data_IF_784913372687
#
_entry.id   IF_784913372687
#
_cell.length_a   1.000
_cell.length_b   1.000
_cell.length_c   1.000
_cell.angle_alpha   90.00
_cell.angle_beta   90.00
_cell.angle_gamma   90.00
#
_symmetry.space_group_name_H-M   'P 1'
#
loop_
_entity.id
_entity.type
_entity.pdbx_description
1 polymer ?
#
# COMPACT_ATOMS: atom_id res chain seq x y z
N UNK A 1 48.06 55.40 -5.92
CA UNK A 1 46.66 54.94 -4.86
C UNK A 1 45.86 53.78 -5.34
N UNK A 2 46.16 52.79 -6.06
CA UNK A 2 45.57 51.83 -6.06
C UNK A 2 45.66 50.76 -5.61
N UNK A 3 46.50 50.73 -4.42
CA UNK A 3 46.27 49.40 -3.49
C UNK A 3 45.38 49.54 -2.22
N UNK A 4 44.74 50.37 -1.72
CA UNK A 4 43.28 50.24 -0.97
C UNK A 4 41.95 49.95 -1.74
N UNK A 5 42.12 50.27 -2.88
CA UNK A 5 40.69 49.25 -4.03
C UNK A 5 40.86 48.52 -4.08
N UNK A 6 41.46 47.20 -4.28
CA UNK A 6 41.59 45.75 -3.77
C UNK A 6 41.35 45.55 -2.46
N UNK A 7 41.84 46.03 -1.24
CA UNK A 7 41.81 45.54 0.18
C UNK A 7 40.20 46.03 0.40
N UNK A 8 39.39 46.99 0.01
CA UNK A 8 38.00 46.68 0.30
C UNK A 8 37.20 46.06 -1.08
N UNK A 9 37.73 45.79 -1.89
CA UNK A 9 36.53 45.06 -2.63
C UNK A 9 37.39 43.40 -1.98
N UNK A 10 38.36 42.98 -1.61
CA UNK A 10 38.78 41.48 -0.92
C UNK A 10 37.70 41.09 0.39
N UNK A 11 37.76 42.80 0.90
CA UNK A 11 36.45 42.92 2.34
C UNK A 11 35.51 42.16 2.27
N UNK A 12 35.01 43.28 0.88
CA UNK A 12 33.18 42.84 0.67
C UNK A 12 32.95 41.52 0.10
N UNK A 13 34.10 40.78 -0.57
CA UNK A 13 33.93 39.69 -0.83
C UNK A 13 34.24 38.57 0.12
N UNK A 14 35.13 38.54 0.98
CA UNK A 14 34.74 37.79 2.39
C UNK A 14 33.33 37.99 2.61
N UNK A 15 32.98 39.41 3.16
CA UNK A 15 31.90 39.77 3.77
C UNK A 15 30.53 38.66 3.18
N UNK A 16 30.53 38.97 1.99
CA UNK A 16 29.22 38.35 1.30
C UNK A 16 29.55 37.00 1.84
N UNK A 17 31.06 36.16 1.09
CA UNK A 17 31.53 35.04 1.63
C UNK A 17 30.86 34.37 2.84
N UNK A 18 30.82 35.10 3.58
CA UNK A 18 31.26 34.45 5.39
C UNK A 18 29.70 34.63 5.69
N UNK A 19 28.36 35.93 4.70
CA UNK A 19 26.92 35.76 5.02
C UNK A 19 26.11 34.48 4.01
N UNK A 20 26.56 34.38 2.93
CA UNK A 20 26.33 33.10 2.68
C UNK A 20 26.55 32.06 3.45
N UNK A 21 27.79 31.78 3.88
CA UNK A 21 28.02 30.42 4.81
C UNK A 21 27.07 30.39 5.88
N UNK A 22 26.56 31.82 6.32
CA UNK A 22 26.30 31.75 7.74
C UNK A 22 24.98 31.09 7.65
N UNK A 23 23.83 31.77 6.02
CA UNK A 23 22.96 31.22 5.66
C UNK A 23 22.44 30.24 5.46
N UNK A 24 23.48 29.32 4.98
CA UNK A 24 23.76 27.73 4.69
C UNK A 24 23.94 26.85 6.06
N UNK A 25 24.52 27.57 6.79
CA UNK A 25 24.80 26.80 8.32
C UNK A 25 23.60 27.19 8.48
N UNK A 26 22.91 27.94 8.74
CA UNK A 26 21.46 28.11 9.27
C UNK A 26 20.42 27.41 8.59
N UNK A 27 20.42 27.24 7.48
CA UNK A 27 19.26 26.66 6.37
C UNK A 27 19.82 24.90 7.14
N UNK A 28 21.19 24.20 6.87
CA UNK A 28 21.63 22.92 7.45
C UNK A 28 21.23 22.81 8.89
N UNK A 29 20.80 24.03 9.73
CA UNK A 29 21.10 23.37 11.08
C UNK A 29 19.31 23.82 11.46
N UNK A 30 18.46 24.34 10.43
CA UNK A 30 17.33 24.14 10.65
C UNK A 30 16.25 23.08 9.79
N UNK A 31 17.07 22.98 9.11
CA UNK A 31 16.32 21.26 8.42
C UNK A 31 17.44 20.11 9.32
N UNK A 32 18.16 20.08 9.74
CA UNK A 32 18.98 18.96 10.90
C UNK A 32 18.33 19.21 11.89
N UNK A 33 17.48 20.57 12.97
CA UNK A 33 16.82 20.71 14.08
C UNK A 33 15.07 20.26 13.60
N UNK A 34 14.65 20.47 12.43
CA UNK A 34 13.53 19.90 12.13
C UNK A 34 13.59 18.12 12.16
N UNK A 35 14.65 17.66 11.58
CA UNK A 35 15.10 16.02 11.00
C UNK A 35 15.70 16.09 12.46
N UNK A 36 15.90 16.29 13.65
CA UNK A 36 16.06 16.13 15.00
C UNK A 36 15.00 16.23 16.03
N UNK A 37 14.27 16.85 15.21
CA UNK A 37 12.91 16.96 16.44
C UNK A 37 11.89 15.88 16.02
N UNK A 38 12.28 15.24 14.69
CA UNK A 38 11.45 14.33 14.18
C UNK A 38 12.31 12.69 14.69
N UNK A 39 13.05 12.68 14.67
CA UNK A 39 14.06 11.79 15.55
C UNK A 39 14.23 11.76 16.45
N UNK A 40 13.85 13.01 17.24
CA UNK A 40 13.70 12.48 19.16
C UNK A 40 12.45 12.27 19.82
N UNK A 41 11.47 12.87 18.79
CA UNK A 41 9.88 12.50 18.22
C UNK A 41 9.68 10.72 18.51
N UNK A 42 10.67 10.41 17.42
CA UNK A 42 10.91 8.74 17.36
C UNK A 42 11.20 8.13 18.06
N UNK A 43 12.51 8.79 18.81
CA UNK A 43 13.27 8.00 20.37
C UNK A 43 12.29 8.10 21.30
N UNK A 44 10.98 8.59 21.74
CA UNK A 44 10.43 9.20 22.68
C UNK A 44 9.65 7.56 23.06
N UNK A 45 9.83 6.48 22.53
CA UNK A 45 9.03 5.65 22.98
C UNK A 45 9.64 4.37 22.27
N UNK A 46 11.26 3.93 22.55
CA UNK A 46 12.10 3.04 22.03
C UNK A 46 11.45 1.62 22.42
N UNK A 47 10.19 1.53 23.62
CA UNK A 47 9.78 0.51 24.31
C UNK A 47 8.16 -0.20 23.32
N UNK A 48 7.88 1.06 22.65
CA UNK A 48 6.96 0.83 22.03
C UNK A 48 7.14 -0.17 20.50
N UNK A 49 7.99 0.80 20.48
CA UNK A 49 9.01 0.02 18.85
C UNK A 49 9.94 -1.04 19.15
N UNK A 50 10.39 -1.26 20.51
CA UNK A 50 10.64 -3.11 20.80
C UNK A 50 9.25 -3.44 20.59
N UNK A 51 8.12 -3.38 21.19
CA UNK A 51 6.54 -3.94 21.40
C UNK A 51 6.26 -4.65 19.93
N UNK A 52 5.90 -3.82 19.06
CA UNK A 52 5.77 -3.94 18.01
C UNK A 52 6.92 -4.70 17.36
N UNK A 53 8.22 -4.67 17.15
CA UNK A 53 9.46 -5.56 16.49
C UNK A 53 9.21 -6.94 17.29
N UNK A 54 8.60 -6.95 18.63
CA UNK A 54 8.75 -8.24 18.95
C UNK A 54 7.34 -9.37 18.90
N UNK A 55 6.35 -8.29 18.64
CA UNK A 55 4.87 -8.70 18.04
C UNK A 55 5.61 -9.35 16.60
N UNK A 56 5.93 -8.19 15.68
CA UNK A 56 6.37 -8.72 14.62
C UNK A 56 6.98 -10.31 14.23
N UNK A 57 7.77 -10.43 14.74
CA UNK A 57 8.34 -11.54 15.48
C UNK A 57 7.98 -12.84 15.45
N UNK A 58 7.14 -12.39 16.75
CA UNK A 58 5.95 -13.28 17.56
C UNK A 58 5.39 -14.04 16.51
N UNK A 59 4.27 -12.76 15.26
CA UNK A 59 4.11 -13.43 14.60
C UNK A 59 4.24 -14.11 13.40
N UNK A 60 5.22 -13.77 12.81
CA UNK A 60 5.97 -14.08 11.50
C UNK A 60 6.36 -16.11 11.90
N UNK A 61 6.85 -15.66 12.86
CA UNK A 61 6.97 -17.33 14.06
C UNK A 61 6.60 -18.64 13.87
N UNK A 62 4.72 -17.95 14.71
CA UNK A 62 3.47 -18.63 14.70
C UNK A 62 3.23 -18.84 13.56
N UNK A 63 2.82 -17.86 12.34
CA UNK A 63 2.78 -18.42 11.03
C UNK A 63 3.73 -19.58 10.62
N UNK A 64 4.83 -19.56 10.86
CA UNK A 64 5.72 -20.52 10.08
C UNK A 64 5.58 -21.76 10.53
N UNK A 65 5.53 -21.94 12.73
CA UNK A 65 4.95 -22.78 13.05
C UNK A 65 3.83 -23.69 12.83
N UNK A 66 2.50 -23.07 12.66
CA UNK A 66 1.30 -23.83 12.32
C UNK A 66 1.76 -24.07 10.85
N UNK A 67 2.21 -23.48 9.81
CA UNK A 67 2.56 -24.35 8.50
C UNK A 67 3.53 -25.66 8.86
N UNK A 68 4.58 -25.33 9.42
CA UNK A 68 5.09 -26.70 9.74
C UNK A 68 4.78 -27.90 10.32
N UNK A 69 3.76 -27.68 11.49
CA UNK A 69 2.58 -28.64 11.88
C UNK A 69 2.08 -29.41 10.57
N UNK A 70 1.53 -29.10 9.60
CA UNK A 70 1.21 -29.58 8.76
C UNK A 70 -0.64 -29.53 8.50
N UNK A 71 -1.06 -28.12 9.36
CA UNK A 71 -2.33 -28.15 9.32
C UNK A 71 -2.74 -27.12 8.03
N UNK A 72 -3.78 -27.03 7.51
CA UNK A 72 -4.65 -26.19 6.96
C UNK A 72 -4.38 -24.80 7.26
N UNK A 73 -4.20 -23.59 6.47
CA UNK A 73 -3.69 -22.22 6.83
C UNK A 73 -4.78 -21.65 7.20
N UNK A 74 -5.29 -21.67 8.56
CA UNK A 74 -6.25 -20.84 8.92
C UNK A 74 -5.63 -19.88 9.75
N UNK A 75 -5.94 -18.34 9.38
CA UNK A 75 -5.61 -17.25 10.17
C UNK A 75 -5.92 -17.21 11.75
N UNK A 76 -6.76 -17.10 11.21
CA UNK A 76 -8.08 -17.00 12.71
C UNK A 76 -7.41 -18.10 13.74
N UNK A 77 -7.44 -19.13 13.95
CA UNK A 77 -6.75 -20.14 14.42
C UNK A 77 -5.39 -20.26 14.61
N UNK A 78 -4.71 -19.19 13.86
CA UNK A 78 -3.03 -19.00 13.61
C UNK A 78 -2.99 -17.90 14.87
N UNK A 79 -3.89 -16.97 14.45
CA UNK A 79 -4.18 -15.65 15.47
C UNK A 79 -4.11 -16.11 16.98
N UNK A 80 -5.47 -16.69 17.42
CA UNK A 80 -5.99 -17.21 18.35
C UNK A 80 -4.24 -17.86 19.46
N UNK A 81 -3.71 -18.64 18.45
CA UNK A 81 -2.46 -19.37 18.54
C UNK A 81 -1.53 -18.30 19.04
N UNK A 82 -0.76 -17.09 18.27
CA UNK A 82 -0.48 -16.23 18.81
C UNK A 82 -0.60 -15.38 19.82
N UNK A 83 -1.41 -14.64 20.05
CA UNK A 83 -2.52 -13.61 20.84
C UNK A 83 -2.12 -14.18 22.19
N UNK A 84 -2.52 -15.74 22.81
CA UNK A 84 -2.53 -16.74 23.80
C UNK A 84 -1.34 -17.08 24.35
N UNK A 85 -0.18 -16.56 23.30
CA UNK A 85 0.80 -16.82 24.50
C UNK A 85 1.84 -15.82 25.05
N UNK A 86 1.76 -16.28 26.38
CA UNK A 86 2.56 -15.30 27.59
C UNK A 86 3.35 -14.00 27.24
N UNK A 87 4.09 -14.29 26.05
CA UNK A 87 4.90 -13.21 25.76
C UNK A 87 4.66 -12.02 24.81
N UNK A 88 3.12 -12.34 24.36
CA UNK A 88 2.58 -11.30 23.78
C UNK A 88 2.94 -10.05 23.87
N UNK A 89 3.19 -8.94 23.18
CA UNK A 89 3.24 -7.32 24.26
C UNK A 89 1.84 -7.09 24.36
N UNK A 90 1.80 -6.75 25.76
CA UNK A 90 0.43 -6.22 26.30
C UNK A 90 -0.39 -5.16 25.81
N UNK A 91 -1.20 -5.11 25.38
CA UNK A 91 -1.96 -4.10 24.74
C UNK A 91 -1.70 -3.36 23.58
N UNK A 92 -1.37 -4.42 22.75
CA UNK A 92 -1.63 -4.80 20.77
C UNK A 92 -2.71 -6.04 20.75
N UNK A 93 -2.97 -5.52 19.17
CA UNK A 93 -3.46 -6.67 18.71
C UNK A 93 -2.74 -6.19 17.03
N UNK A 94 -3.15 -7.37 16.34
CA UNK A 94 -3.10 -7.26 15.34
C UNK A 94 -4.01 -8.39 13.91
N UNK A 95 -3.85 -8.19 12.44
CA UNK A 95 -4.19 -9.01 11.74
C UNK A 95 -2.81 -9.39 10.89
N UNK A 96 -3.15 -10.17 10.21
CA UNK A 96 -2.64 -11.51 9.10
C UNK A 96 -3.55 -11.07 7.64
N UNK A 97 -3.42 -10.39 6.82
CA UNK A 97 -3.81 -10.06 5.73
C UNK A 97 -3.06 -10.52 4.58
N UNK A 98 -3.99 -11.80 3.87
CA UNK A 98 -3.46 -12.24 2.90
C UNK A 98 -3.38 -11.49 1.69
N UNK A 99 -2.24 -11.16 0.77
CA UNK A 99 -1.97 -10.44 -0.21
C UNK A 99 -3.27 -10.83 -1.95
N UNK A 100 -2.95 -12.12 -1.55
CA UNK A 100 -4.64 -12.12 -2.47
C UNK A 100 -5.91 -11.15 -2.21
N UNK A 101 -5.81 -11.10 -0.68
CA UNK A 101 -7.43 -10.10 -0.68
C UNK A 101 -6.93 -8.63 -1.23
N UNK A 102 -6.13 -8.04 -1.61
CA UNK A 102 -5.68 -6.85 -2.82
C UNK A 102 -5.79 -7.10 -3.99
N UNK A 103 -5.87 -5.93 -4.67
CA UNK A 103 -6.12 -5.95 -6.36
C UNK A 103 -4.43 -5.80 -6.44
N UNK A 104 -4.16 -6.78 -7.63
CA UNK A 104 -2.39 -6.84 -8.16
C UNK A 104 -2.40 -5.60 -9.22
N UNK A 105 -2.06 -5.12 -9.22
CA UNK A 105 -1.71 -3.80 -10.14
C UNK A 105 -1.04 -4.51 -11.09
N UNK A 106 0.40 -5.50 -11.25
CA UNK A 106 0.90 -5.85 -12.30
C UNK A 106 0.16 -6.88 -12.93
N UNK A 107 -0.90 -7.41 -12.03
CA UNK A 107 -1.95 -8.29 -13.44
C UNK A 107 -3.35 -7.76 -13.65
N UNK A 108 -3.66 -6.24 -13.10
CA UNK A 108 -4.52 -6.36 -13.23
C UNK A 108 -4.53 -5.98 -14.89
N UNK A 109 -5.84 -5.86 -15.81
CA UNK A 109 -5.79 -6.13 -17.15
C UNK A 109 -6.70 -4.48 -17.17
N UNK A 110 -6.26 -3.74 -18.50
CA UNK A 110 -6.78 -2.20 -18.59
C UNK A 110 -8.25 -2.29 -18.71
N UNK A 111 -9.27 -3.39 -18.80
CA UNK A 111 -10.51 -3.48 -19.00
C UNK A 111 -10.98 -3.68 -17.47
N UNK A 112 -10.49 -4.27 -16.63
CA UNK A 112 -10.89 -4.11 -15.10
C UNK A 112 -10.57 -2.98 -14.62
N UNK A 113 -9.51 -1.82 -14.99
CA UNK A 113 -8.81 -1.25 -14.52
C UNK A 113 -9.77 0.30 -15.20
N UNK A 114 -10.28 -0.15 -16.45
CA UNK A 114 -11.54 0.74 -16.81
C UNK A 114 -12.41 1.10 -16.03
N UNK A 115 -13.05 -0.67 -15.91
CA UNK A 115 -13.82 -0.69 -14.82
C UNK A 115 -14.46 -0.46 -13.51
N UNK A 116 -13.04 -0.34 -12.96
CA UNK A 116 -12.79 0.36 -11.76
C UNK A 116 -13.28 1.97 -12.18
N UNK A 117 -13.00 2.45 -12.83
CA UNK A 117 -13.04 4.09 -12.95
C UNK A 117 -13.96 4.35 -13.21
N UNK A 118 -14.94 4.13 -14.42
CA UNK A 118 -16.08 3.86 -14.78
C UNK A 118 -17.18 3.93 -13.09
N UNK A 119 -16.36 3.40 -12.33
CA UNK A 119 -17.64 2.82 -11.03
C UNK A 119 -17.29 4.79 -9.89
N UNK A 120 -16.09 5.06 -10.22
CA UNK A 120 -15.16 6.14 -9.34
C UNK A 120 -16.38 7.80 -9.32
N UNK A 121 -16.84 7.85 -8.11
CA UNK A 121 -17.63 8.77 -7.75
C UNK A 121 -16.56 10.20 -8.44
N UNK A 122 -15.31 10.17 -8.42
CA UNK A 122 -14.53 11.26 -8.47
C UNK A 122 -13.94 11.22 -10.13
N UNK A 123 -14.74 10.48 -11.11
CA UNK A 123 -14.17 10.01 -12.25
C UNK A 123 -15.35 10.61 -13.34
N UNK A 124 -14.90 11.83 -14.10
CA UNK A 124 -16.25 11.61 -15.21
C UNK A 124 -15.87 10.82 -16.50
N UNK A 125 -17.42 10.32 -17.15
CA UNK A 125 -16.94 9.25 -17.89
C UNK A 125 -16.15 10.02 -19.55
N UNK A 126 -16.15 11.22 -19.83
CA UNK A 126 -15.62 11.51 -20.23
C UNK A 126 -13.66 11.98 -20.04
N UNK A 127 -13.66 11.63 -19.06
CA UNK A 127 -12.00 11.15 -18.65
C UNK A 127 -11.55 10.38 -19.26
N UNK A 128 -12.23 8.89 -18.81
CA UNK A 128 -11.95 7.39 -18.65
C UNK A 128 -11.23 7.02 -19.59
N UNK A 129 -11.13 7.42 -20.85
CA UNK A 129 -10.03 7.03 -21.80
C UNK A 129 -9.40 7.97 -21.80
N UNK A 130 -8.40 9.03 -21.18
CA UNK A 130 -7.47 9.69 -20.76
C UNK A 130 -6.88 9.00 -19.68
N UNK A 131 -7.48 8.87 -18.41
CA UNK A 131 -7.01 7.90 -17.62
C UNK A 131 -6.09 6.42 -18.08
N UNK A 132 -7.20 6.21 -19.09
CA UNK A 132 -6.47 4.79 -19.56
C UNK A 132 -5.09 4.96 -20.18
N UNK A 133 -5.22 5.75 -20.97
CA UNK A 133 -4.23 6.10 -21.67
C UNK A 133 -2.63 6.48 -20.91
N UNK A 134 -3.40 7.71 -19.81
CA UNK A 134 -2.04 7.78 -18.46
C UNK A 134 -1.37 6.45 -18.03
N UNK A 135 -2.29 5.78 -17.54
CA UNK A 135 -1.64 4.58 -17.18
C UNK A 135 -1.39 3.45 -18.22
N UNK A 136 -1.60 3.90 -19.86
CA UNK A 136 -0.34 2.52 -20.46
C UNK A 136 0.82 3.46 -20.88
N UNK A 137 0.89 4.59 -20.70
CA UNK A 137 2.09 5.21 -20.92
C UNK A 137 3.23 5.74 -19.96
N UNK A 138 2.46 5.65 -18.45
CA UNK A 138 2.97 4.59 -17.30
C UNK A 138 3.52 3.50 -17.18
N UNK A 139 3.07 2.42 -18.35
CA UNK A 139 3.86 1.34 -17.88
C UNK A 139 4.42 0.48 -19.11
N UNK A 140 4.12 1.57 -20.46
CA UNK A 140 4.70 1.52 -21.60
C UNK A 140 6.48 1.54 -21.37
N UNK A 141 7.33 0.70 -22.42
CA UNK A 141 8.56 0.85 -22.54
C UNK A 141 8.71 2.56 -22.96
N UNK A 142 8.29 2.85 -23.78
CA UNK A 142 8.94 4.27 -24.62
C UNK A 142 8.50 5.83 -24.08
N UNK A 143 8.52 6.51 -24.63
CA UNK A 143 8.58 8.10 -24.25
C UNK A 143 7.45 8.84 -25.33
N UNK A 144 6.80 8.05 -25.86
CA UNK A 144 5.89 8.62 -27.05
C UNK A 144 4.28 8.91 -26.30
N UNK A 145 4.06 9.56 -25.50
CA UNK A 145 2.99 10.28 -25.39
C UNK A 145 1.59 10.14 -26.38
N UNK A 146 0.48 9.18 -25.56
CA UNK A 146 -0.97 9.19 -26.20
C UNK A 146 -1.11 10.47 -26.01
N UNK A 147 -2.43 10.48 -27.09
CA UNK A 147 -3.14 11.95 -27.02
C UNK A 147 -3.74 12.48 -26.14
N UNK A 148 -4.23 12.03 -25.00
CA UNK A 148 -4.89 12.28 -23.34
C UNK A 148 -3.64 11.67 -22.56
N UNK A 149 -2.60 11.17 -22.80
CA UNK A 149 -1.81 10.49 -22.21
C UNK A 149 -0.71 11.10 -21.32
N UNK A 150 0.56 10.85 -20.61
CA UNK A 150 1.17 11.36 -19.80
C UNK A 150 2.93 10.92 -19.55
N UNK A 151 3.63 11.54 -20.28
CA UNK A 151 5.29 11.08 -20.34
C UNK A 151 5.98 11.85 -19.99
N UNK A 152 7.30 11.65 -20.39
CA UNK A 152 8.41 12.56 -18.87
C UNK A 152 8.13 14.34 -19.72
N UNK A 153 7.71 14.82 -20.67
CA UNK A 153 7.39 15.76 -20.61
C UNK A 153 6.56 16.62 -19.86
N UNK A 154 5.09 16.31 -20.00
CA UNK A 154 4.22 16.05 -18.69
C UNK A 154 4.72 16.13 -17.74
N UNK A 155 5.64 15.02 -17.20
CA UNK A 155 5.80 15.02 -15.42
C UNK A 155 7.08 15.93 -15.20
N UNK A 156 8.47 16.18 -16.04
CA UNK A 156 8.12 17.56 -16.21
C UNK A 156 8.22 18.78 -15.87
N UNK A 157 7.22 18.90 -16.48
CA UNK A 157 6.47 20.37 -16.42
C UNK A 157 5.43 20.43 -14.87
N UNK A 158 5.34 19.20 -14.47
CA UNK A 158 4.95 19.47 -13.00
C UNK A 158 5.97 18.90 -12.03
N UNK A 159 7.13 19.42 -12.41
CA UNK A 159 8.27 19.35 -11.76
C UNK A 159 8.68 17.89 -11.29
N UNK A 160 8.09 16.73 -11.46
CA UNK A 160 8.58 15.58 -11.39
C UNK A 160 9.36 15.13 -12.45
N UNK A 161 10.85 14.76 -11.88
CA UNK A 161 11.79 14.69 -13.19
C UNK A 161 12.31 13.31 -12.72
N UNK A 162 12.66 12.20 -14.13
CA UNK A 162 12.47 10.77 -14.44
C UNK A 162 11.13 9.75 -14.06
N UNK A 163 10.02 10.25 -14.52
CA UNK A 163 8.71 10.10 -14.46
C UNK A 163 8.26 9.86 -15.99
N UNK A 164 7.46 8.94 -16.43
CA UNK A 164 6.96 7.41 -16.10
C UNK A 164 8.46 6.98 -15.25
N UNK A 165 8.10 5.72 -14.93
CA UNK A 165 8.45 4.60 -14.65
C UNK A 165 8.74 3.85 -15.87
N UNK A 166 8.14 3.91 -16.96
CA UNK A 166 8.45 3.02 -17.85
C UNK A 166 8.35 2.20 -17.74
N UNK A 167 7.81 1.07 -16.58
CA UNK A 167 7.92 -0.55 -16.12
C UNK A 167 6.23 -0.58 -15.65
N UNK A 168 6.25 -1.47 -14.86
CA UNK A 168 5.39 -1.94 -14.19
C UNK A 168 5.23 -1.35 -12.57
N UNK A 169 4.32 -1.40 -11.62
CA UNK A 169 4.44 -0.64 -10.96
C UNK A 169 5.63 -1.42 -9.60
N UNK A 170 6.27 -0.43 -9.13
CA UNK A 170 7.16 -1.03 -7.63
C UNK A 170 6.55 -1.26 -6.20
N UNK A 171 5.34 -0.30 -6.52
CA UNK A 171 4.90 -0.15 -5.31
C UNK A 171 3.11 0.40 -5.39
N UNK A 172 2.77 0.30 -4.50
CA UNK A 172 0.94 0.49 -4.84
C UNK A 172 1.03 2.43 -4.93
N UNK A 173 1.59 2.96 -4.35
CA UNK A 173 2.01 4.25 -4.08
C UNK A 173 2.02 4.92 -5.67
N UNK A 174 2.90 4.05 -6.19
CA UNK A 174 2.62 4.98 -7.54
C UNK A 174 1.66 5.07 -8.73
N UNK A 175 0.75 4.52 -8.02
CA UNK A 175 -0.93 4.78 -8.43
C UNK A 175 -1.24 6.44 -8.88
N UNK A 176 -0.69 6.73 -7.59
CA UNK A 176 -1.20 8.03 -7.44
C UNK A 176 -0.51 9.38 -8.52
N UNK A 177 0.30 9.05 -8.69
CA UNK A 177 1.33 9.92 -9.54
C UNK A 177 1.12 9.70 -11.40
N UNK A 178 0.54 8.35 -11.33
CA UNK A 178 0.16 8.33 -12.75
C UNK A 178 -1.07 9.51 -13.02
N UNK A 179 -1.27 10.52 -14.20
CA UNK A 179 -1.67 11.48 -14.16
C UNK A 179 -3.37 11.24 -14.18
N UNK A 180 -3.95 11.63 -12.98
CA UNK A 180 -5.47 12.42 -12.95
C UNK A 180 -5.69 11.09 -11.80
N UNK A 181 -4.70 9.86 -11.22
CA UNK A 181 -5.64 8.95 -10.16
C UNK A 181 -5.49 9.42 -9.28
N UNK A 182 -4.58 10.27 -8.92
CA UNK A 182 -4.59 10.85 -7.69
C UNK A 182 -6.12 11.27 -6.83
N UNK A 183 -6.68 11.87 -7.87
CA UNK A 183 -7.96 12.28 -7.62
C UNK A 183 -9.18 11.39 -8.16
N UNK A 184 -9.07 10.76 -9.21
CA UNK A 184 -9.79 9.38 -8.78
C UNK A 184 -9.74 8.31 -7.72
N UNK A 185 -8.71 8.37 -7.11
CA UNK A 185 -8.29 7.68 -6.17
C UNK A 185 -8.18 8.19 -4.83
N UNK A 186 -8.98 9.19 -4.45
CA UNK A 186 -8.74 10.73 -3.24
C UNK A 186 -9.43 10.08 -1.85
N UNK A 187 -10.47 8.80 -2.27
CA UNK A 187 -10.93 8.60 -1.01
C UNK A 187 -10.73 7.21 -0.89
N UNK A 188 -9.55 6.59 -1.18
CA UNK A 188 -9.11 4.91 -1.10
C UNK A 188 -7.51 5.38 -0.52
N UNK A 189 -7.20 4.44 0.20
CA UNK A 189 -5.84 4.28 0.58
C UNK A 189 -5.29 2.76 -0.55
N UNK A 190 -4.74 3.43 -1.25
CA UNK A 190 -4.14 2.84 -2.25
C UNK A 190 -3.23 1.90 -1.59
N UNK A 191 -2.34 1.83 -0.36
CA UNK A 191 -1.83 0.57 -0.32
C UNK A 191 -2.36 -0.06 0.85
N UNK A 192 -3.61 0.27 1.12
CA UNK A 192 -4.66 -1.11 1.65
C UNK A 192 -5.31 -2.04 1.03
N UNK A 193 -5.69 -1.06 -0.31
CA UNK A 193 -6.55 -2.21 -1.44
C UNK A 193 -5.95 -2.62 -2.47
N UNK A 194 -4.24 -2.15 -2.72
CA UNK A 194 -3.99 -2.29 -4.16
C UNK A 194 -2.18 -3.06 -3.96
N UNK A 195 -1.98 -4.07 -4.55
CA UNK A 195 -0.77 -4.81 -4.33
C UNK A 195 0.22 -5.08 -5.61
N UNK A 196 1.29 -4.99 -5.51
CA UNK A 196 2.27 -5.13 -6.59
C UNK A 196 2.96 -6.59 -6.40
N UNK A 197 2.51 -7.34 -5.00
CA UNK A 197 3.35 -8.55 -5.14
C UNK A 197 1.89 -9.78 -5.22
N UNK A 198 2.72 -11.05 -5.53
CA UNK A 198 2.18 -12.32 -5.57
C UNK A 198 2.04 -12.31 -7.41
N UNK A 199 1.58 -13.07 -7.78
CA UNK A 199 0.96 -13.70 -9.08
C UNK A 199 -0.50 -13.94 -9.45
N UNK A 200 -1.46 -13.62 -8.28
CA UNK A 200 -2.66 -13.92 -8.48
C UNK A 200 -3.61 -12.47 -9.82
N UNK A 201 -4.40 -12.86 -10.38
CA UNK A 201 -5.27 -12.51 -10.78
C UNK A 201 -6.32 -12.55 -10.48
N UNK A 202 -7.30 -11.07 -10.21
CA UNK A 202 -8.61 -11.10 -9.35
C UNK A 202 -8.20 -10.93 -7.81
N UNK A 203 -9.14 -11.13 -6.79
CA UNK A 203 -8.79 -11.06 -5.65
C UNK A 203 -9.97 -12.27 -4.96
N UNK A 204 -8.94 -12.71 -3.65
CA UNK A 204 -10.54 -13.96 -2.96
C UNK A 204 -10.83 -12.86 -1.90
N UNK A 205 -12.14 -13.28 -2.27
CA UNK A 205 -13.54 -12.71 -1.28
C UNK A 205 -13.87 -13.32 0.07
N UNK A 206 -12.98 -14.48 0.60
CA UNK A 206 -12.71 -15.04 1.97
C UNK A 206 -12.27 -14.11 2.56
N UNK A 207 -11.24 -13.25 2.07
CA UNK A 207 -10.07 -12.30 3.23
C UNK A 207 -9.94 -10.70 2.45
N UNK A 208 -11.06 -10.66 1.44
CA UNK A 208 -10.71 -9.14 1.13
C UNK A 208 -11.29 -7.78 2.02
N UNK A 209 -10.51 -6.57 2.12
CA UNK A 209 -11.69 -5.50 3.04
C UNK A 209 -12.92 -5.10 2.56
N UNK A 210 -13.29 -4.75 3.38
CA UNK A 210 -15.00 -3.68 2.52
C UNK A 210 -13.94 -3.11 1.50
N UNK A 211 -12.89 -1.93 1.99
CA UNK A 211 -12.49 -0.98 0.46
C UNK A 211 -12.17 -1.78 -0.46
N UNK A 212 -11.79 -2.80 -0.39
CA UNK A 212 -11.43 -3.82 -1.63
C UNK A 212 -12.11 -3.84 -2.35
N UNK A 213 -13.38 -4.75 -1.79
CA UNK A 213 -14.77 -4.94 -2.27
C UNK A 213 -15.27 -3.87 -3.02
N UNK A 214 -15.40 -2.62 -2.42
CA UNK A 214 -15.71 -1.17 -3.02
C UNK A 214 -15.29 -1.25 -4.11
N UNK A 215 -13.69 -1.70 -4.64
CA UNK A 215 -13.36 -1.31 -6.26
C UNK A 215 -14.07 -2.18 -7.06
N UNK A 216 -14.97 -2.99 -6.19
CA UNK A 216 -14.75 -4.44 -7.73
C UNK A 216 -16.46 -3.83 -8.24
N UNK A 217 -16.40 -3.66 -9.68
CA UNK A 217 -17.32 -3.39 -10.36
C UNK A 217 -18.68 -4.77 -9.82
N UNK A 218 -20.32 -4.17 -9.66
CA UNK A 218 -21.43 -4.72 -9.35
C UNK A 218 -21.66 -4.94 -7.54
N UNK A 219 -20.46 -4.84 -6.81
CA UNK A 219 -20.21 -4.37 -5.32
C UNK A 219 -21.20 -3.59 -4.98
N UNK A 220 -22.37 -3.86 -4.08
CA UNK A 220 -23.67 -2.44 -3.57
C UNK A 220 -22.64 -2.85 -2.16
N UNK A 221 -22.76 -2.03 -1.32
CA UNK A 221 -22.78 -2.13 0.49
C UNK A 221 -23.53 -3.40 0.84
N UNK A 222 -25.26 -3.57 0.39
CA UNK A 222 -25.42 -4.78 0.81
C UNK A 222 -25.21 -6.43 0.63
N UNK A 223 -24.58 -5.91 -1.07
CA UNK A 223 -23.70 -7.40 -1.17
C UNK A 223 -22.60 -7.66 -0.79
N UNK A 224 -21.38 -6.42 -0.46
CA UNK A 224 -20.58 -6.27 0.78
C UNK A 224 -20.90 -6.82 2.01
N UNK A 225 -21.99 -6.70 2.96
CA UNK A 225 -22.27 -6.61 4.24
C UNK A 225 -22.69 -8.62 4.03
N UNK A 226 -23.36 -8.94 2.81
CA UNK A 226 -23.84 -10.01 2.35
C UNK A 226 -22.29 -11.19 2.41
N UNK A 227 -21.22 -10.54 1.82
CA UNK A 227 -20.04 -11.50 1.62
C UNK A 227 -19.34 -11.25 3.17
N UNK A 228 -19.49 -10.24 3.71
CA UNK A 228 -18.78 -10.32 4.85
C UNK A 228 -18.87 -10.57 6.25
N UNK A 229 -20.67 -10.73 6.14
CA UNK A 229 -21.08 -11.79 7.09
C UNK A 229 -21.38 -13.51 7.02
N UNK A 230 -21.52 -13.97 5.89
CA UNK A 230 -21.06 -15.17 5.05
C UNK A 230 -19.49 -15.78 5.28
N UNK A 231 -18.85 -15.19 5.33
CA UNK A 231 -17.40 -15.58 5.48
C UNK A 231 -17.18 -16.49 6.71
N UNK A 232 -17.90 -16.25 7.75
CA UNK A 232 -18.15 -17.47 8.77
C UNK A 232 -18.21 -18.63 8.71
N UNK A 233 -19.35 -18.71 7.58
CA UNK A 233 -19.57 -20.40 7.68
C UNK A 233 -19.26 -21.14 6.11
N UNK A 234 -19.14 -19.77 5.11
CA UNK A 234 -18.97 -19.98 3.49
C UNK A 234 -17.22 -19.86 3.46
N UNK A 235 -16.84 -20.94 2.53
CA UNK A 235 -15.58 -20.64 2.26
C UNK A 235 -15.74 -19.82 0.48
N UNK A 236 -15.75 -18.30 1.09
CA UNK A 236 -15.82 -17.37 -0.06
C UNK A 236 -14.47 -17.57 -1.15
N UNK A 237 -13.66 -18.13 -0.61
CA UNK A 237 -12.61 -18.28 -2.26
C UNK A 237 -12.97 -18.87 -3.24
N UNK A 238 -13.68 -19.86 -2.86
CA UNK A 238 -14.50 -20.81 -3.98
C UNK A 238 -15.79 -20.27 -4.10
N UNK A 239 -15.44 -20.44 -6.03
CA UNK A 239 -16.61 -19.56 -7.02
C UNK A 239 -17.83 -20.78 -6.95
N UNK A 240 -17.58 -21.31 -6.60
CA UNK A 240 -18.98 -22.32 -6.27
C UNK A 240 -19.66 -21.99 -5.30
N UNK A 241 -19.42 -21.36 -3.86
CA UNK A 241 -20.47 -20.26 -2.48
C UNK A 241 -20.29 -19.22 -3.16
N UNK A 242 -19.86 -18.69 -3.85
CA UNK A 242 -20.03 -17.30 -4.69
C UNK A 242 -20.93 -17.37 -5.20
N UNK A 243 -21.36 -18.70 -6.06
CA UNK A 243 -21.83 -18.44 -7.36
C UNK A 243 -23.36 -18.64 -6.60
N UNK A 244 -23.52 -19.68 -5.22
CA UNK A 244 -24.65 -19.36 -4.62
C UNK A 244 -24.95 -18.62 -3.71
N UNK A 245 -24.65 -17.70 -3.10
CA UNK A 245 -24.38 -16.75 -2.44
C UNK A 245 -24.91 -15.06 -3.07
N UNK A 246 -24.74 -14.71 -4.61
CA UNK A 246 -24.58 -13.72 -5.09
C UNK A 246 -25.80 -13.81 -5.84
N UNK A 247 -26.41 -13.00 -6.41
CA UNK A 247 -27.21 -13.01 -7.63
C UNK A 247 -26.73 -12.91 -8.94
N UNK A 248 -27.37 -13.43 -9.52
CA UNK A 248 -26.45 -14.32 -11.44
C UNK A 248 -25.89 -13.24 -11.90
N UNK A 249 -27.11 -11.65 -11.56
CA UNK A 249 -26.44 -10.62 -12.27
C UNK A 249 -24.93 -10.17 -11.60
N UNK A 250 -24.93 -9.83 -10.55
CA UNK A 250 -23.74 -9.37 -9.68
C UNK A 250 -22.78 -10.77 -9.41
N UNK A 251 -22.84 -11.87 -9.93
CA UNK A 251 -22.08 -13.20 -9.83
C UNK A 251 -21.40 -12.58 -11.82
N UNK A 252 -21.78 -12.42 -12.76
CA UNK A 252 -21.57 -12.79 -13.69
C UNK A 252 -20.35 -10.81 -13.52
N UNK A 253 -20.73 -9.70 -13.45
CA UNK A 253 -19.73 -8.98 -13.18
C UNK A 253 -18.85 -9.28 -12.73
N UNK A 254 -18.96 -9.98 -11.11
CA UNK A 254 -17.12 -10.13 -10.97
C UNK A 254 -17.04 -10.85 -10.35
N UNK A 255 -17.70 -12.22 -11.39
CA UNK A 255 -16.67 -13.31 -12.27
C UNK A 255 -15.10 -12.83 -12.65
N UNK A 256 -14.72 -12.06 -13.78
CA UNK A 256 -13.08 -11.64 -13.89
C UNK A 256 -12.51 -11.31 -12.54
N UNK A 257 -13.11 -11.47 -11.39
CA UNK A 257 -12.34 -10.74 -10.31
C UNK A 257 -12.23 -11.86 -9.24
N UNK A 258 -12.21 -13.14 -9.44
CA UNK A 258 -12.62 -14.30 -8.47
C UNK A 258 -11.04 -14.62 -8.45
N UNK A 259 -9.98 -14.52 -7.54
CA UNK A 259 -8.86 -15.42 -7.25
C UNK A 259 -8.71 -16.59 -6.50
N UNK A 260 -9.88 -17.49 -7.75
CA UNK A 260 -10.41 -18.98 -6.96
C UNK A 260 -9.36 -19.72 -6.97
N UNK A 261 -8.28 -20.05 -5.78
CA UNK A 261 -7.35 -21.50 -5.30
C UNK A 261 -6.26 -20.34 -5.72
N UNK A 262 -6.05 -18.93 -5.62
CA UNK A 262 -4.97 -18.19 -5.68
C UNK A 262 -3.83 -18.65 -4.11
N UNK A 263 -3.15 -18.91 -4.19
CA UNK A 263 -2.71 -19.53 -2.85
C UNK A 263 -0.97 -18.24 -3.25
N UNK A 264 -0.86 -17.72 -2.39
CA UNK A 264 0.46 -17.10 -2.13
C UNK A 264 1.18 -17.00 -1.06
N UNK A 265 2.48 -16.95 -0.37
CA UNK A 265 3.11 -16.79 0.59
C UNK A 265 3.22 -15.26 1.15
N UNK A 266 2.73 -14.37 0.60
CA UNK A 266 2.17 -13.21 0.73
C UNK A 266 1.75 -12.47 1.58
N UNK A 267 1.87 -11.76 2.90
CA UNK A 267 1.09 -11.40 3.99
C UNK A 267 1.66 -10.04 4.20
N UNK A 268 0.12 -8.96 4.36
CA UNK A 268 0.50 -7.81 5.14
C UNK A 268 0.52 -8.12 6.48
N UNK A 269 1.06 -7.90 7.36
CA UNK A 269 1.08 -8.58 8.82
C UNK A 269 1.22 -6.57 9.42
N UNK A 270 -0.13 -6.44 10.26
CA UNK A 270 -0.63 -5.43 10.96
C UNK A 270 -0.28 -5.39 12.12
N UNK A 271 -0.23 -4.60 12.83
CA UNK A 271 0.28 -4.47 14.61
C UNK A 271 -0.54 -3.07 14.72
N UNK A 272 -1.26 -3.07 15.84
CA UNK A 272 -2.21 -1.84 16.43
C UNK A 272 -2.13 -1.97 17.57
N UNK A 273 -2.45 -1.05 18.53
CA UNK A 273 -3.15 -1.29 19.66
C UNK A 273 -4.32 -1.59 19.87
N UNK A 274 -4.35 -2.30 20.96
CA UNK A 274 -5.59 -3.07 21.20
C UNK A 274 -6.41 -2.33 21.90
N UNK A 275 -7.97 -1.84 20.97
CA UNK A 275 -9.07 -1.27 21.21
C UNK A 275 -10.22 -1.81 21.08
N UNK A 276 -11.50 -1.23 21.52
CA UNK A 276 -12.77 -2.01 21.24
C UNK A 276 -13.12 -1.24 19.93
N UNK A 277 -12.71 -0.45 19.58
CA UNK A 277 -12.75 0.58 18.00
C UNK A 277 -12.02 -0.24 17.48
N UNK A 278 -12.56 0.34 16.08
CA UNK A 278 -11.41 -0.67 14.58
C UNK A 278 -10.45 0.49 15.10
N UNK A 279 -9.10 -0.35 14.82
CA UNK A 279 -7.75 1.20 14.24
C UNK A 279 -7.81 1.75 13.24
N UNK A 280 -7.74 2.99 13.17
CA UNK A 280 -7.65 3.73 11.92
C UNK A 280 -6.14 3.89 11.34
N UNK A 281 -4.92 3.25 11.76
CA UNK A 281 -3.92 3.15 11.31
C UNK A 281 -3.13 1.78 12.39
N UNK A 282 -1.92 1.31 11.50
CA UNK A 282 -1.23 0.26 12.32
C UNK A 282 0.31 0.15 11.66
N UNK A 283 1.13 -0.04 12.50
CA UNK A 283 2.39 -0.29 11.44
C UNK A 283 2.22 -2.08 10.67
N UNK A 284 2.44 -1.71 9.72
CA UNK A 284 2.65 -2.73 8.49
C UNK A 284 3.49 -2.96 8.00
N UNK A 285 4.16 -4.36 7.64
CA UNK A 285 5.06 -4.84 6.92
C UNK A 285 4.45 -6.13 6.18
N UNK A 286 4.87 -5.25 5.18
CA UNK A 286 4.42 -6.90 3.68
C UNK A 286 5.45 -7.50 3.66
N UNK A 287 5.13 -9.28 3.51
CA UNK A 287 6.49 -10.31 4.34
C UNK A 287 5.95 -11.54 3.32
N UNK A 288 7.10 -11.78 2.44
CA UNK A 288 7.26 -12.89 1.85
C UNK A 288 7.78 -14.07 2.49
N UNK A 289 7.15 -14.75 2.86
CA UNK A 289 7.57 -16.59 3.55
C UNK A 289 7.85 -17.45 2.01
N UNK A 290 9.50 -17.54 2.51
CA UNK A 290 9.87 -18.96 1.67
C UNK A 290 8.85 -20.20 1.25
N UNK A 291 8.64 -20.88 0.01
CA UNK A 291 8.13 -21.74 -0.03
C UNK A 291 8.26 -22.82 1.12
N UNK A 292 9.47 -23.14 1.27
CA UNK A 292 9.65 -24.41 2.34
C UNK A 292 9.06 -23.90 3.90
N UNK A 293 8.47 -22.44 3.71
CA UNK A 293 7.78 -21.53 4.97
C UNK A 293 9.43 -21.99 6.63
N UNK A 294 10.56 -21.88 5.91
CA UNK A 294 11.47 -22.05 6.78
C UNK A 294 12.53 -20.40 7.17
N UNK A 295 11.30 -19.39 6.69
CA UNK A 295 12.13 -18.34 6.76
C UNK A 295 11.35 -17.38 6.32
N UNK A 296 11.31 -15.84 6.32
CA UNK A 296 10.76 -14.39 5.71
C UNK A 296 11.10 -13.63 5.31
N UNK A 297 10.91 -13.03 4.06
CA UNK A 297 11.37 -11.93 3.57
C UNK A 297 10.52 -10.43 3.86
N UNK A 298 11.16 -9.39 4.25
CA UNK A 298 10.30 -7.90 4.24
C UNK A 298 10.58 -7.71 3.30
N UNK A 299 9.08 -7.24 2.54
CA UNK A 299 9.29 -6.49 1.15
C UNK A 299 9.04 -4.70 1.31
N UNK A 300 8.20 -4.63 2.28
CA UNK A 300 7.92 -3.12 2.55
C UNK A 300 7.91 -3.04 3.94
N UNK A 301 7.83 -1.33 4.38
CA UNK A 301 7.73 -1.17 5.81
C UNK A 301 7.07 -0.19 5.30
N UNK A 302 6.00 0.03 6.35
CA UNK A 302 4.97 1.04 6.61
C UNK A 302 4.45 1.53 7.57
N UNK A 303 5.46 2.07 8.79
CA UNK A 303 5.15 2.51 9.64
C UNK A 303 4.03 3.17 10.31
N UNK A 304 3.07 3.86 9.57
CA UNK A 304 1.69 4.54 9.81
C UNK A 304 0.85 4.22 8.81
N UNK A 305 0.36 3.13 8.12
CA UNK A 305 -0.69 2.99 7.41
C UNK A 305 -2.15 2.81 7.51
N UNK A 306 -2.86 3.10 6.52
CA UNK A 306 -4.65 3.23 7.02
C UNK A 306 -4.87 1.96 7.08
N UNK A 307 -5.41 0.70 7.89
CA UNK A 307 -6.01 -0.07 8.02
C UNK A 307 -7.77 -0.55 7.61
N UNK A 308 -7.75 -1.58 6.82
CA UNK A 308 -9.11 -1.68 6.10
C UNK A 308 -9.67 -2.72 7.51
N UNK A 309 -11.28 -2.52 6.94
CA UNK A 309 -12.00 -3.39 8.09
C UNK A 309 -11.69 -4.89 7.42
N UNK A 310 -10.69 -5.84 8.51
CA UNK A 310 -10.94 -7.14 8.23
C UNK A 310 -11.27 -8.12 9.61
#
# INVERSE_FOLDING_TARGET
MQRNRHRGFVLVSVLWMSALLIGFLALISQNAQTNAGVAVAISSNRAEDLAIQSAMAMIRKGMIDWKMLGGEFDIGAVREAILTQPQWPQGLDFAIIPNTSKINLKHLTLSSMRSILERRKNVDAGEIDGLIQAWTDWVDADDNAMPQGAERSYYAGEGIYNMPANNFFQVPAELLFVRGYKAAFSDVDVNAVFTVYGKHQGVDFGSASRQTLQLIPGMTDETIELILTSRKTLDLSKRSELSLLLDAAVYIEVQPWIAEGAVDNIFTLAVFPASQDAPEYAYMEDIEFDPFWIGAKTLSVKPMARIGEY
#
